data_IF_547541976103
#
_entry.id   IF_547541976103
#
_cell.length_a   1.000
_cell.length_b   1.000
_cell.length_c   1.000
_cell.angle_alpha   90.00
_cell.angle_beta   90.00
_cell.angle_gamma   90.00
#
_symmetry.space_group_name_H-M   'P 1'
#
loop_
_entity.id
_entity.type
_entity.pdbx_description
1 polymer ?
#
# COMPACT_ATOMS: atom_id res chain seq x y z
N UNK A 1 -16.00 -1.81 -7.05
CA UNK A 1 -16.46 -1.88 -8.47
C UNK A 1 -17.97 -2.39 -8.80
N UNK A 2 -17.95 -1.94 -10.23
CA UNK A 2 -19.49 -2.55 -11.12
C UNK A 2 -20.07 -3.15 -10.45
N UNK A 3 -19.71 -4.51 -10.27
CA UNK A 3 -20.33 -5.75 -9.37
C UNK A 3 -20.79 -5.41 -8.37
N UNK A 4 -20.74 -4.64 -7.65
CA UNK A 4 -20.60 -4.51 -6.45
C UNK A 4 -20.46 -5.36 -5.42
N UNK A 5 -18.74 -5.36 -5.82
CA UNK A 5 -18.11 -6.76 -4.75
C UNK A 5 -16.63 -6.09 -4.03
N UNK A 6 -16.69 -5.17 -4.20
CA UNK A 6 -15.24 -4.03 -4.21
C UNK A 6 -15.49 -2.86 -3.70
N UNK A 7 -15.57 -3.13 -2.42
CA UNK A 7 -15.67 -1.72 -1.27
C UNK A 7 -14.60 -0.90 -0.96
N UNK A 8 -13.55 -1.48 -0.40
CA UNK A 8 -12.12 -1.09 -0.53
C UNK A 8 -11.41 -1.38 -1.22
N UNK A 9 -10.01 -0.45 -1.47
CA UNK A 9 -8.33 -0.74 -1.17
C UNK A 9 -7.27 -1.04 -0.57
N UNK A 10 -7.27 -1.74 0.58
CA UNK A 10 -5.97 -1.65 0.84
C UNK A 10 -4.92 -1.77 0.41
N UNK A 11 -3.79 -0.65 0.38
CA UNK A 11 -2.19 -0.80 0.48
C UNK A 11 -1.08 -1.05 1.00
N UNK A 12 -0.26 -1.73 1.10
CA UNK A 12 0.75 -2.13 1.66
C UNK A 12 1.89 -2.96 0.90
N UNK A 13 3.09 -3.34 1.65
CA UNK A 13 4.13 -4.07 0.23
C UNK A 13 4.51 -5.45 1.20
N UNK A 14 5.04 -6.18 0.59
CA UNK A 14 5.81 -7.51 0.93
C UNK A 14 6.79 -7.43 0.89
N UNK A 15 7.58 -6.97 2.41
CA UNK A 15 9.55 -7.53 2.51
C UNK A 15 9.36 -8.67 2.05
N UNK A 16 10.96 -8.85 1.13
CA UNK A 16 11.68 -10.02 0.92
C UNK A 16 13.07 -9.76 1.40
N UNK A 17 13.50 -10.74 2.70
CA UNK A 17 12.62 -11.60 3.55
C UNK A 17 11.55 -10.91 4.52
N UNK A 18 10.32 -11.27 4.68
CA UNK A 18 9.31 -11.26 5.80
C UNK A 18 9.98 -11.97 7.09
N UNK A 19 10.20 -11.01 7.93
CA UNK A 19 10.57 -11.20 9.52
C UNK A 19 9.46 -11.73 10.33
N UNK A 20 8.50 -11.53 10.31
CA UNK A 20 6.90 -11.37 10.67
C UNK A 20 5.74 -11.20 10.18
N UNK A 21 5.20 -12.34 10.50
CA UNK A 21 3.87 -12.67 9.27
C UNK A 21 2.79 -11.84 9.45
N UNK A 22 2.84 -10.77 10.89
CA UNK A 22 1.69 -9.98 11.33
C UNK A 22 2.33 -8.20 10.96
N UNK A 23 3.33 -8.02 11.63
CA UNK A 23 3.90 -6.72 11.82
C UNK A 23 5.10 -6.95 10.88
N UNK A 24 5.12 -7.33 10.29
CA UNK A 24 6.38 -7.04 9.19
C UNK A 24 6.02 -6.31 7.56
N UNK A 25 4.80 -5.62 7.33
CA UNK A 25 4.39 -5.16 6.25
C UNK A 25 5.26 -3.60 5.80
N UNK A 26 5.89 -3.84 4.40
CA UNK A 26 6.68 -2.82 4.22
C UNK A 26 5.12 -1.26 3.44
N UNK A 27 6.18 0.06 3.58
CA UNK A 27 5.32 1.35 2.68
C UNK A 27 5.54 0.43 1.12
N UNK A 28 4.70 1.29 0.68
CA UNK A 28 4.36 1.19 -0.79
C UNK A 28 5.91 1.17 -1.80
N UNK A 29 6.05 0.06 -2.08
CA UNK A 29 8.25 0.52 -2.50
C UNK A 29 8.84 -0.29 -1.92
N UNK A 30 8.81 -0.69 -0.68
CA UNK A 30 10.05 -1.13 0.29
C UNK A 30 10.03 -2.58 -0.54
N UNK A 31 8.76 -3.20 -1.11
CA UNK A 31 8.85 -5.00 -0.67
C UNK A 31 8.63 -5.31 -2.43
N UNK A 32 8.01 -6.01 -2.90
CA UNK A 32 8.15 -6.82 -4.18
C UNK A 32 6.81 -7.12 -5.15
N UNK A 33 5.76 -6.35 -3.92
CA UNK A 33 4.11 -6.39 -4.66
C UNK A 33 4.12 -5.53 -5.91
N UNK A 34 3.34 -6.29 -7.27
CA UNK A 34 3.38 -5.17 -8.27
C UNK A 34 2.09 -4.42 -8.07
N UNK A 35 2.56 -3.24 -6.70
CA UNK A 35 1.16 -2.39 -6.87
C UNK A 35 0.63 -1.49 -8.07
N UNK A 36 1.06 -0.72 -8.97
CA UNK A 36 0.82 -0.55 -10.14
C UNK A 36 0.04 -1.96 -11.39
N UNK A 37 0.39 -2.98 -11.26
CA UNK A 37 -0.45 -3.83 -12.02
C UNK A 37 -2.11 -4.29 -10.44
N UNK A 38 -1.79 -4.44 -9.23
CA UNK A 38 -3.14 -4.38 -8.50
C UNK A 38 -3.93 -3.31 -8.60
N UNK A 39 -3.32 -1.92 -8.72
CA UNK A 39 -3.94 -0.87 -8.97
C UNK A 39 -4.79 -0.68 -9.94
N UNK A 40 -4.12 -1.41 -10.97
CA UNK A 40 -4.60 -1.28 -12.55
C UNK A 40 -6.33 -2.59 -12.72
N UNK A 41 -5.79 -3.45 -12.45
CA UNK A 41 -7.01 -4.61 -12.09
C UNK A 41 -7.92 -4.10 -11.13
N UNK A 42 -8.05 -3.22 -10.26
CA UNK A 42 -8.75 -2.69 -9.09
C UNK A 42 -9.44 -1.58 -9.44
N UNK A 43 -9.16 -0.77 -10.17
CA UNK A 43 -9.62 0.82 -11.32
C UNK A 43 -10.62 -0.22 -12.35
N UNK A 44 -10.17 -1.04 -13.01
CA UNK A 44 -10.52 -1.87 -14.18
C UNK A 44 -11.88 -3.03 -14.04
N UNK A 45 -11.59 -3.04 -12.29
CA UNK A 45 -12.96 -3.25 -12.03
C UNK A 45 -14.31 -2.65 -11.61
N UNK A 46 -13.81 -1.46 -11.87
CA UNK A 46 -14.60 0.10 -11.48
C UNK A 46 -14.85 0.34 -10.08
N UNK A 47 -13.99 0.27 -9.61
CA UNK A 47 -13.39 0.76 -8.11
C UNK A 47 -13.35 2.29 -8.56
N UNK A 48 -13.76 3.26 -8.05
CA UNK A 48 -13.21 4.59 -7.50
C UNK A 48 -13.02 5.34 -6.59
N UNK A 49 -13.40 4.26 -5.25
CA UNK A 49 -12.95 4.89 -4.19
C UNK A 49 -11.23 5.81 -3.80
N UNK A 50 -11.08 5.57 -2.40
CA UNK A 50 -9.75 6.14 -2.12
C UNK A 50 -9.02 4.16 -1.70
N UNK A 51 -7.86 4.92 -1.67
CA UNK A 51 -6.57 3.90 -1.20
C UNK A 51 -6.51 4.19 -0.14
N UNK A 52 -6.51 2.98 0.73
CA UNK A 52 -6.15 3.09 2.08
C UNK A 52 -4.82 2.09 2.33
N UNK A 53 -3.85 3.40 3.16
CA UNK A 53 -2.56 2.95 3.59
C UNK A 53 -2.76 1.78 5.07
N UNK A 54 -2.78 0.52 5.11
CA UNK A 54 -3.01 -0.15 6.05
C UNK A 54 -1.28 -1.14 6.24
N UNK A 55 -0.89 -0.58 7.50
CA UNK A 55 0.86 -1.25 7.59
C UNK A 55 1.09 -1.45 9.00
N UNK A 56 0.81 -2.45 9.20
CA UNK A 56 1.37 -3.37 10.72
C UNK A 56 2.66 -3.56 10.18
N UNK A 57 3.56 -2.91 11.67
CA UNK A 57 5.41 -2.88 11.80
C UNK A 57 5.43 -2.76 12.61
N UNK A 58 6.16 -3.53 13.22
CA UNK A 58 6.76 -2.65 14.58
C UNK A 58 8.33 -1.49 14.13
N UNK A 59 8.84 -2.05 12.89
CA UNK A 59 9.78 -0.94 12.59
C UNK A 59 9.41 0.27 12.57
N UNK A 60 8.25 0.26 11.84
CA UNK A 60 7.33 1.45 11.64
C UNK A 60 7.09 2.08 12.63
N UNK A 61 6.42 1.55 14.00
CA UNK A 61 6.01 1.98 14.70
C UNK A 61 6.58 2.52 16.12
N UNK A 62 7.79 1.32 15.44
CA UNK A 62 9.54 1.96 16.77
C UNK A 62 10.19 3.43 16.39
N UNK A 63 9.55 3.74 14.94
CA UNK A 63 10.00 4.98 14.61
C UNK A 63 9.40 6.34 15.25
N UNK A 64 9.98 7.73 15.00
CA UNK A 64 9.38 8.53 14.47
C UNK A 64 7.99 8.92 13.58
N UNK A 65 6.48 9.03 14.62
CA UNK A 65 5.78 9.09 14.23
C UNK A 65 5.18 10.10 13.05
N UNK A 66 5.31 11.38 13.19
CA UNK A 66 5.95 12.54 12.33
C UNK A 66 6.57 12.17 10.56
N UNK A 67 7.61 11.44 11.06
CA UNK A 67 8.41 10.93 9.76
C UNK A 67 7.75 9.84 9.31
N UNK A 68 7.18 8.77 9.96
CA UNK A 68 6.06 7.43 9.55
C UNK A 68 5.52 8.14 8.44
N UNK A 69 4.78 9.06 9.26
CA UNK A 69 3.40 9.65 8.44
C UNK A 69 4.10 10.86 7.00
N UNK A 70 5.10 11.42 7.03
CA UNK A 70 5.31 12.03 5.94
C UNK A 70 6.25 10.87 4.64
N UNK A 71 6.54 9.23 5.23
CA UNK A 71 7.49 8.79 4.69
C UNK A 71 5.64 7.85 4.07
N UNK A 72 4.52 7.95 4.98
CA UNK A 72 3.49 6.94 3.81
C UNK A 72 3.35 7.77 2.92
N UNK A 73 3.34 9.40 2.74
CA UNK A 73 2.54 10.18 1.59
C UNK A 73 3.42 10.42 0.50
N UNK A 74 4.90 10.24 0.79
CA UNK A 74 5.81 9.99 -0.08
C UNK A 74 6.26 8.90 -0.85
N UNK A 75 5.88 7.47 0.10
CA UNK A 75 5.84 6.48 -0.56
C UNK A 75 4.41 6.27 -1.09
N UNK A 76 3.37 6.36 -1.46
CA UNK A 76 1.89 6.50 -1.89
C UNK A 76 2.30 7.44 -3.07
N UNK A 77 3.16 8.87 -3.58
CA UNK A 77 3.22 9.73 -4.60
C UNK A 77 4.10 8.92 -5.73
N UNK A 78 4.99 8.48 -5.15
CA UNK A 78 6.39 7.33 -6.07
C UNK A 78 6.13 6.11 -6.89
N UNK A 79 4.49 5.95 -6.00
CA UNK A 79 4.09 4.67 -6.66
C UNK A 79 3.19 4.83 -7.30
N UNK A 80 2.11 5.88 -6.73
CA UNK A 80 0.77 6.73 -8.37
C UNK A 80 1.19 7.64 -9.45
N UNK A 81 2.74 7.64 -9.24
CA UNK A 81 3.15 8.58 -10.55
C UNK A 81 3.67 8.11 -11.70
N UNK A 82 3.27 6.31 -12.07
CA UNK A 82 3.45 5.44 -12.85
C UNK A 82 1.76 5.16 -13.19
N UNK A 83 0.35 5.71 -13.25
CA UNK A 83 -0.52 5.82 -13.27
C UNK A 83 -1.39 6.41 -14.12
N UNK A 84 0.00 7.11 -15.43
CA UNK A 84 -0.63 8.19 -16.16
C UNK A 84 -0.24 7.28 -18.11
#
# INVERSE_FOLDING_TARGET
>A
GEKQRLFAFHICDWLTPTTDLLNDRGLMGEGCIDLPGMRAMVEAAGFDGFHEVEIFSNRWWAADQDNFLARIGESYLAFSDFAI
#
